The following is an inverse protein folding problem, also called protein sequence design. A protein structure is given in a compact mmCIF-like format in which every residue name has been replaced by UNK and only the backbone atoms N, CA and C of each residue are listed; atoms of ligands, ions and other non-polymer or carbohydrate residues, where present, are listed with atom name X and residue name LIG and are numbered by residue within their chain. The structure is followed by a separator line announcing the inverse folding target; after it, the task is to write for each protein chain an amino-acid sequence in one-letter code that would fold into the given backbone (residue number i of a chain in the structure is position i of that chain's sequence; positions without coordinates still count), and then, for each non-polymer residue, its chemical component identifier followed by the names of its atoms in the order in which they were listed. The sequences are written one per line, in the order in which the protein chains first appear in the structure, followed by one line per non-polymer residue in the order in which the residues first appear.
data_IF_752777118974
#
_entry.id   IF_752777118974
#
_cell.length_a   1.000
_cell.length_b   1.000
_cell.length_c   1.000
_cell.angle_alpha   90.00
_cell.angle_beta   90.00
_cell.angle_gamma   90.00
#
_symmetry.space_group_name_H-M   'P 1'
#
loop_
_entity.id
_entity.type
_entity.pdbx_description
1 polymer ?
#
# COMPACT_ATOMS: atom_id res chain seq x y z
N UNK A 1 -11.42 13.15 18.11
CA UNK A 1 -10.91 12.88 18.91
C UNK A 1 -10.73 11.69 19.48
N UNK A 2 -11.34 10.51 19.88
CA UNK A 2 -11.39 9.70 20.06
C UNK A 2 -11.46 8.19 19.12
N UNK A 3 -11.89 8.87 17.50
CA UNK A 3 -12.47 8.21 16.95
C UNK A 3 -10.27 7.48 16.15
N UNK A 4 -9.46 8.49 16.16
CA UNK A 4 -8.27 8.15 15.78
C UNK A 4 -7.28 7.56 16.96
N UNK A 5 -7.64 7.33 18.52
CA UNK A 5 -7.34 6.85 19.73
C UNK A 5 -7.35 5.52 19.28
N UNK A 6 -8.96 5.04 19.14
CA UNK A 6 -9.77 4.07 18.91
C UNK A 6 -9.02 3.00 18.25
N UNK A 7 -9.26 3.85 17.09
CA UNK A 7 -8.20 3.20 15.16
C UNK A 7 -6.84 2.92 15.60
N UNK A 8 -5.88 3.59 16.39
CA UNK A 8 -4.54 3.53 16.97
C UNK A 8 -4.68 2.68 18.05
N UNK A 9 -4.99 2.48 18.56
CA UNK A 9 -5.54 1.00 19.89
C UNK A 9 -5.91 -0.04 18.83
N UNK A 10 -6.68 0.02 17.83
CA UNK A 10 -6.92 -1.59 16.99
C UNK A 10 -5.56 -1.70 16.43
N UNK A 11 -4.75 -0.89 15.76
CA UNK A 11 -3.77 -0.93 14.97
C UNK A 11 -2.37 -1.08 16.36
N UNK A 12 -2.49 -1.29 17.67
CA UNK A 12 -1.54 -2.45 18.65
C UNK A 12 -0.36 -3.21 17.44
N UNK A 13 0.48 -2.79 17.94
CA UNK A 13 1.81 -3.96 17.03
C UNK A 13 1.28 -5.25 17.32
N UNK A 14 0.63 -5.75 18.37
CA UNK A 14 0.30 -7.53 18.07
C UNK A 14 -0.80 -7.75 17.36
N UNK A 15 -1.94 -6.79 16.73
CA UNK A 15 -3.00 -6.78 16.03
C UNK A 15 -2.11 -6.60 14.82
N UNK A 16 -0.99 -5.68 14.41
CA UNK A 16 -0.92 -5.81 12.89
C UNK A 16 -0.20 -7.16 12.85
N UNK A 17 0.72 -7.74 13.40
CA UNK A 17 1.40 -9.20 13.62
C UNK A 17 0.53 -10.43 13.17
N UNK A 18 -0.75 -9.96 13.30
CA UNK A 18 -1.73 -11.22 13.70
C UNK A 18 -2.47 -10.72 12.39
N UNK A 19 -2.71 -9.69 11.90
CA UNK A 19 -3.13 -9.61 10.95
C UNK A 19 -1.62 -10.04 9.36
N UNK A 20 -0.63 -9.43 9.32
CA UNK A 20 0.59 -10.10 9.05
C UNK A 20 0.28 -11.36 8.45
N UNK A 21 0.37 -12.03 9.56
CA UNK A 21 0.12 -13.60 9.34
C UNK A 21 -1.18 -14.06 8.91
N UNK A 22 -2.21 -13.96 9.14
CA UNK A 22 -3.34 -14.06 8.29
C UNK A 22 -2.97 -13.78 6.96
N UNK A 23 -2.59 -12.69 6.53
CA UNK A 23 -2.66 -12.06 5.22
C UNK A 23 -1.55 -13.09 5.08
N UNK A 24 -0.09 -13.11 5.03
CA UNK A 24 0.80 -14.04 4.98
C UNK A 24 0.05 -15.79 4.48
N UNK A 25 -0.71 -16.53 5.18
CA UNK A 25 -1.54 -17.54 4.86
C UNK A 25 -2.39 -17.31 3.77
N UNK A 26 -3.01 -16.45 3.72
CA UNK A 26 -4.31 -16.32 3.06
C UNK A 26 -4.08 -16.19 1.71
N UNK A 27 -3.08 -14.93 1.24
CA UNK A 27 -2.64 -14.10 0.19
C UNK A 27 -1.84 -15.76 -0.81
N UNK A 28 -1.47 -16.14 -0.92
CA UNK A 28 -1.10 -17.71 -1.68
C UNK A 28 -1.76 -18.46 -2.12
N UNK A 29 -3.28 -18.35 -1.47
CA UNK A 29 -4.58 -19.34 -1.48
C UNK A 29 -5.38 -18.21 -2.41
N UNK A 30 -5.77 -17.28 -2.01
CA UNK A 30 -6.56 -16.33 -2.43
C UNK A 30 -6.12 -15.68 -4.25
N UNK A 31 -4.80 -15.39 -4.09
CA UNK A 31 -3.84 -15.47 -5.42
C UNK A 31 -3.63 -16.30 -6.52
N UNK A 32 -3.85 -18.15 -5.72
CA UNK A 32 -4.60 -18.67 -6.65
C UNK A 32 -5.47 -19.19 -7.45
N UNK A 33 -6.92 -18.89 -6.37
CA UNK A 33 -8.01 -18.76 -6.65
C UNK A 33 -8.95 -17.68 -7.51
N UNK A 34 -8.07 -16.44 -7.72
CA UNK A 34 -8.38 -15.19 -8.09
C UNK A 34 -7.77 -14.35 -8.89
N UNK A 35 -6.26 -14.96 -9.57
CA UNK A 35 -5.00 -14.73 -10.32
C UNK A 35 -5.40 -13.25 -11.20
N UNK A 36 -6.55 -13.39 -11.88
CA UNK A 36 -6.90 -12.47 -13.12
C UNK A 36 -7.56 -11.22 -12.61
N UNK A 37 -7.95 -11.58 -11.30
CA UNK A 37 -9.09 -10.55 -10.97
C UNK A 37 -7.94 -9.06 -9.32
N UNK A 38 -6.58 -10.16 -9.08
CA UNK A 38 -6.29 -9.86 -8.39
C UNK A 38 -4.93 -8.55 -9.19
N UNK A 39 -4.61 -9.83 -10.37
CA UNK A 39 -3.62 -8.87 -11.27
C UNK A 39 -4.52 -7.61 -11.72
N UNK A 40 -5.50 -7.52 -12.08
CA UNK A 40 -5.96 -6.12 -12.71
C UNK A 40 -6.56 -5.32 -11.66
N UNK A 41 -6.67 -5.47 -10.62
CA UNK A 41 -6.59 -4.66 -9.01
C UNK A 41 -5.11 -3.86 -9.48
N UNK A 42 -4.32 -4.67 -9.44
CA UNK A 42 -2.49 -4.68 -8.69
C UNK A 42 -2.11 -3.46 -9.89
N UNK A 43 -2.57 -3.98 -11.03
CA UNK A 43 -2.51 -2.78 -12.33
C UNK A 43 -2.84 -1.98 -12.07
N UNK A 44 -4.20 -1.71 -11.52
CA UNK A 44 -5.32 -0.56 -11.73
C UNK A 44 -4.53 0.47 -11.02
N UNK A 45 -4.50 -0.20 -9.42
CA UNK A 45 -3.94 0.41 -8.49
C UNK A 45 -1.64 0.89 -8.70
N UNK A 46 -1.38 0.18 -9.72
CA UNK A 46 0.09 0.90 -9.77
C UNK A 46 -0.09 2.04 -10.86
N UNK A 47 -1.09 1.66 -11.95
CA UNK A 47 -1.33 3.23 -12.73
C UNK A 47 -1.72 4.01 -12.16
N UNK A 48 -2.43 4.27 -10.82
CA UNK A 48 -2.92 5.11 -9.78
C UNK A 48 -1.79 5.85 -9.31
N UNK A 49 -1.07 4.94 -8.63
CA UNK A 49 0.16 5.62 -7.68
C UNK A 49 1.25 6.02 -8.81
N UNK A 50 1.23 5.76 -9.89
CA UNK A 50 2.15 5.81 -11.31
C UNK A 50 1.69 7.60 -11.34
N UNK A 51 0.41 7.60 -11.46
CA UNK A 51 -0.41 9.01 -11.86
C UNK A 51 -0.39 9.63 -10.69
N UNK A 52 -0.43 9.34 -9.81
CA UNK A 52 -0.13 9.99 -8.43
C UNK A 52 1.52 10.76 -8.07
N UNK A 53 2.37 10.15 -8.92
CA UNK A 53 3.84 9.95 -8.39
C UNK A 53 4.00 11.29 -9.04
N UNK A 54 3.27 10.86 -10.82
CA UNK A 54 3.64 11.97 -11.78
C UNK A 54 3.15 13.52 -11.60
N UNK A 55 1.81 13.40 -10.47
CA UNK A 55 1.19 14.79 -10.16
C UNK A 55 2.02 15.29 -9.41
N UNK A 56 2.58 14.68 -8.16
CA UNK A 56 3.21 15.40 -7.35
C UNK A 56 4.89 15.45 -7.65
N UNK A 57 5.16 14.88 -8.68
CA UNK A 57 6.56 15.33 -9.02
C UNK A 57 6.12 16.94 -10.03
N UNK A 58 4.97 16.71 -10.76
CA UNK A 58 4.53 17.45 -11.00
C UNK A 58 4.29 19.29 -10.74
N UNK A 59 3.50 19.29 -9.29
CA UNK A 59 3.33 19.73 -8.49
C UNK A 59 4.95 20.19 -7.68
N UNK A 60 5.86 19.50 -7.39
CA UNK A 60 7.38 19.57 -6.59
C UNK A 60 8.42 19.24 -7.61
N UNK A 61 8.50 20.42 -8.56
CA UNK A 61 9.49 20.33 -9.29
C UNK A 61 10.75 20.06 -8.78
N UNK A 62 11.20 20.47 -7.43
CA UNK A 62 12.43 21.09 -6.46
C UNK A 62 12.93 19.75 -6.26
N UNK A 63 12.30 18.87 -5.51
CA UNK A 63 12.49 17.64 -4.40
C UNK A 63 13.13 16.32 -5.01
N UNK A 64 13.12 16.10 -5.61
CA UNK A 64 13.26 14.72 -6.68
C UNK A 64 14.36 14.69 -7.39
N UNK A 65 15.31 16.25 -7.75
CA UNK A 65 16.41 16.16 -8.07
C UNK A 65 17.85 15.55 -7.03
N UNK A 66 17.43 15.65 -6.03
CA UNK A 66 18.11 15.28 -4.84
C UNK A 66 18.65 14.11 -4.28
N UNK A 67 17.46 12.94 -4.95
CA UNK A 67 17.40 11.69 -4.06
C UNK A 67 18.34 10.37 -5.31
N UNK A 68 18.67 10.90 -6.74
CA UNK A 68 20.08 9.92 -7.22
C UNK A 68 21.67 10.67 -6.66
N UNK A 69 21.40 9.61 -5.46
CA UNK A 69 23.31 9.83 -5.23
C UNK A 69 23.81 8.95 -6.32
N UNK A 70 24.71 9.17 -7.12
CA UNK A 70 25.99 8.76 -7.84
C UNK A 70 26.45 7.76 -6.69
#
# INVERSE_FOLDING_TARGET
MWILTYVGAEFNGLTLLILADVVAFTAPLLYQKNKTQVDQFVEKSQKKLELALLRLQDRLPGAVKKLKPE
#
